data_IF_753570462444
#
_entry.id   IF_753570462444
#
_cell.length_a   1.000
_cell.length_b   1.000
_cell.length_c   1.000
_cell.angle_alpha   90.00
_cell.angle_beta   90.00
_cell.angle_gamma   90.00
#
_symmetry.space_group_name_H-M   'P 1'
#
loop_
_entity.id
_entity.type
_entity.pdbx_description
1 polymer ?
#
# COMPACT_ATOMS: atom_id res chain seq x y z
N UNK A 1 36.13 -41.08 38.19
CA UNK A 1 35.31 -41.72 37.09
C UNK A 1 35.71 -41.08 36.06
N UNK A 2 37.23 -42.12 35.15
CA UNK A 2 37.86 -41.39 34.25
C UNK A 2 36.71 -42.09 33.25
N UNK A 3 36.27 -41.48 31.93
CA UNK A 3 35.94 -41.84 31.11
C UNK A 3 36.51 -43.05 30.17
N UNK A 4 36.25 -44.19 30.10
CA UNK A 4 37.08 -45.31 29.39
C UNK A 4 37.29 -44.87 27.88
N UNK A 5 38.74 -44.91 27.61
CA UNK A 5 39.18 -44.65 26.54
C UNK A 5 38.99 -44.43 25.09
N UNK A 6 37.88 -45.99 25.28
CA UNK A 6 36.55 -46.55 23.57
C UNK A 6 35.70 -45.41 23.92
N UNK A 7 35.47 -44.96 25.34
CA UNK A 7 34.02 -43.69 25.01
C UNK A 7 34.11 -42.84 24.73
N UNK A 8 35.34 -42.16 25.36
CA UNK A 8 36.06 -41.08 24.34
C UNK A 8 36.07 -41.25 22.79
N UNK A 9 36.78 -42.25 22.27
CA UNK A 9 36.59 -42.68 20.30
C UNK A 9 35.84 -42.76 19.87
N UNK A 10 34.86 -43.33 21.00
CA UNK A 10 33.65 -43.21 20.08
C UNK A 10 32.96 -42.16 20.05
N UNK A 11 32.78 -40.90 21.17
CA UNK A 11 32.36 -40.22 20.76
C UNK A 11 32.93 -38.72 19.99
N UNK A 12 33.79 -39.03 19.79
CA UNK A 12 35.23 -38.27 18.59
C UNK A 12 34.76 -38.44 17.64
N UNK A 13 34.55 -39.94 17.06
CA UNK A 13 34.04 -39.91 15.84
C UNK A 13 32.57 -40.12 15.44
N UNK A 14 31.64 -39.91 16.66
CA UNK A 14 30.31 -39.38 16.46
C UNK A 14 30.37 -38.04 16.04
N UNK A 15 31.40 -36.94 16.80
CA UNK A 15 31.31 -35.70 16.45
C UNK A 15 31.59 -35.34 15.28
N UNK A 16 32.80 -35.92 14.77
CA UNK A 16 33.52 -35.89 13.35
C UNK A 16 32.99 -36.31 11.84
N UNK A 17 31.59 -37.49 12.34
CA UNK A 17 30.60 -37.59 11.57
C UNK A 17 29.08 -36.04 11.35
N UNK A 18 28.97 -36.27 12.15
CA UNK A 18 28.43 -34.86 12.65
C UNK A 18 28.71 -33.72 11.63
N UNK A 19 30.02 -33.24 11.79
CA UNK A 19 30.84 -32.25 11.09
C UNK A 19 31.06 -32.48 10.07
N UNK A 20 31.63 -33.53 9.55
CA UNK A 20 31.01 -33.90 7.37
C UNK A 20 28.98 -33.91 7.13
N UNK A 21 28.41 -34.18 8.10
CA UNK A 21 26.98 -34.21 7.38
C UNK A 21 26.94 -32.89 7.54
N UNK A 22 27.48 -31.60 8.15
CA UNK A 22 27.11 -30.36 8.01
C UNK A 22 27.35 -29.87 6.61
N UNK A 23 28.05 -30.37 5.95
CA UNK A 23 28.83 -30.38 4.52
C UNK A 23 29.64 -29.00 3.89
N UNK A 24 30.70 -28.54 3.10
CA UNK A 24 31.00 -27.00 3.27
C UNK A 24 30.83 -26.13 3.12
N UNK A 25 31.34 -25.31 4.61
CA UNK A 25 31.18 -24.10 4.62
C UNK A 25 31.22 -23.58 3.23
N UNK A 26 29.69 -22.82 3.13
CA UNK A 26 29.81 -21.59 1.86
C UNK A 26 30.28 -20.25 2.91
N UNK A 27 31.67 -19.65 2.13
CA UNK A 27 32.45 -18.94 2.63
C UNK A 27 32.20 -17.96 2.25
N UNK A 28 31.28 -17.92 1.12
CA UNK A 28 30.84 -16.68 0.25
C UNK A 28 29.35 -16.31 0.79
N UNK A 29 28.81 -16.98 1.98
CA UNK A 29 27.25 -16.95 2.55
C UNK A 29 27.14 -15.12 3.20
N UNK A 30 28.23 -15.14 3.69
CA UNK A 30 28.32 -13.43 4.25
C UNK A 30 28.09 -12.49 3.13
N UNK A 31 29.12 -12.34 2.02
CA UNK A 31 28.83 -11.15 0.86
C UNK A 31 27.51 -11.38 0.13
N UNK A 32 27.35 -12.69 0.05
CA UNK A 32 26.11 -13.21 -0.51
C UNK A 32 24.69 -12.47 -0.01
N UNK A 33 24.86 -12.88 1.29
CA UNK A 33 23.39 -12.03 2.61
C UNK A 33 23.76 -10.82 2.12
N UNK A 34 24.74 -10.09 2.13
CA UNK A 34 24.67 -8.43 2.36
C UNK A 34 24.08 -7.59 1.21
N UNK A 35 24.91 -8.51 0.39
CA UNK A 35 23.93 -8.41 -1.44
C UNK A 35 22.51 -8.50 -1.66
N UNK A 36 22.12 -9.49 -1.26
CA UNK A 36 20.08 -9.86 -1.36
C UNK A 36 20.08 -8.77 -0.21
N UNK A 37 20.29 -8.64 0.87
CA UNK A 37 19.88 -8.15 2.17
C UNK A 37 19.75 -6.12 1.09
N UNK A 38 20.62 -5.81 0.86
CA UNK A 38 20.90 -4.59 0.49
C UNK A 38 19.54 -4.44 -0.99
N UNK A 39 19.74 -5.40 -1.24
CA UNK A 39 18.44 -5.08 -2.73
C UNK A 39 17.59 -5.29 -1.93
N UNK A 40 16.77 -6.22 -0.93
CA UNK A 40 15.82 -6.68 -0.35
C UNK A 40 15.55 -5.33 0.38
N UNK A 41 16.25 -4.32 1.03
CA UNK A 41 16.07 -3.38 1.69
C UNK A 41 15.64 -2.27 0.67
N UNK A 42 16.41 -1.60 0.13
CA UNK A 42 16.31 -1.00 -1.52
C UNK A 42 14.48 -1.31 -2.19
N UNK A 43 14.36 -2.26 -2.41
CA UNK A 43 12.83 -2.89 -2.69
C UNK A 43 11.99 -2.43 -2.28
N UNK A 44 11.82 -3.10 -1.09
CA UNK A 44 11.16 -3.01 0.71
C UNK A 44 10.77 -1.23 0.58
N UNK A 45 11.87 -0.14 0.43
CA UNK A 45 11.43 1.38 0.73
C UNK A 45 10.54 1.45 -0.72
N UNK A 46 11.31 1.22 -1.88
CA UNK A 46 10.31 1.05 -2.98
C UNK A 46 8.91 1.32 -3.36
N UNK A 47 8.76 0.31 -2.17
CA UNK A 47 7.29 -0.70 -2.37
C UNK A 47 6.42 0.14 -1.35
N UNK A 48 6.81 0.51 -0.34
CA UNK A 48 6.58 1.30 0.41
C UNK A 48 6.28 2.97 0.29
N UNK A 49 6.82 3.37 -0.23
CA UNK A 49 6.62 5.07 -1.24
C UNK A 49 5.87 4.81 -2.48
N UNK A 50 5.52 3.69 -3.08
CA UNK A 50 4.76 3.21 -4.21
C UNK A 50 3.23 3.24 -3.85
N UNK A 51 3.17 2.86 -2.16
CA UNK A 51 2.08 2.78 -1.65
C UNK A 51 1.60 3.69 -1.08
N UNK A 52 2.09 4.43 -0.37
CA UNK A 52 2.17 5.91 0.10
C UNK A 52 1.45 6.89 -1.02
N UNK A 53 2.14 6.99 -2.17
CA UNK A 53 2.11 7.44 -3.10
C UNK A 53 0.59 7.13 -3.82
N UNK A 54 0.09 5.98 -3.80
CA UNK A 54 -1.14 5.29 -4.12
C UNK A 54 -2.53 5.76 -2.93
N UNK A 55 -2.00 6.26 -1.91
CA UNK A 55 -2.85 6.61 -0.68
C UNK A 55 -2.94 7.77 -1.37
N UNK A 56 -2.09 8.73 -1.39
CA UNK A 56 -2.33 10.35 -1.62
C UNK A 56 -3.13 10.59 -2.48
N UNK A 57 -3.03 9.76 -3.50
CA UNK A 57 -3.65 9.49 -4.92
C UNK A 57 -5.49 9.30 -4.85
N UNK A 58 -5.20 8.31 -4.28
CA UNK A 58 -6.78 7.88 -3.65
C UNK A 58 -7.38 8.95 -2.66
N UNK A 59 -6.77 9.61 -1.97
CA UNK A 59 -7.57 10.45 -0.84
C UNK A 59 -7.57 12.02 -1.84
N UNK A 60 -6.77 11.97 -2.37
CA UNK A 60 -6.85 13.58 -3.60
C UNK A 60 -8.19 13.01 -4.48
N UNK A 61 -8.32 11.97 -5.22
CA UNK A 61 -9.35 11.68 -5.95
C UNK A 61 -10.82 12.12 -5.01
N UNK A 62 -11.01 11.75 -3.87
CA UNK A 62 -11.68 11.53 -3.19
C UNK A 62 -12.66 13.19 -2.91
N UNK A 63 -11.65 13.48 -1.97
CA UNK A 63 -11.53 15.19 -2.23
C UNK A 63 -11.91 16.16 -3.30
N UNK A 64 -11.43 15.68 -4.73
CA UNK A 64 -11.61 16.25 -5.56
C UNK A 64 -13.74 15.57 -6.39
N UNK A 65 -14.15 14.25 -6.06
CA UNK A 65 -15.33 14.33 -6.34
C UNK A 65 -15.98 14.85 -5.56
N UNK A 66 -15.69 15.19 -4.23
CA UNK A 66 -16.58 15.98 -3.17
C UNK A 66 -17.05 17.49 -3.75
N UNK A 67 -15.47 18.30 -4.20
CA UNK A 67 -15.47 19.29 -4.15
C UNK A 67 -16.38 19.58 -5.41
N UNK A 68 -16.63 18.37 -6.81
CA UNK A 68 -17.12 18.73 -8.37
C UNK A 68 -18.58 18.49 -7.50
N UNK A 69 -19.26 17.54 -6.57
CA UNK A 69 -20.54 17.59 -6.12
C UNK A 69 -20.92 18.94 -5.16
N UNK A 70 -20.02 19.40 -4.95
CA UNK A 70 -20.75 20.66 -3.96
C UNK A 70 -20.79 21.73 -5.23
N UNK A 71 -19.79 21.95 -5.77
CA UNK A 71 -19.68 22.81 -6.78
C UNK A 71 -20.83 22.79 -7.71
N UNK A 72 -21.65 21.57 -8.29
CA UNK A 72 -22.33 21.07 -8.92
C UNK A 72 -23.59 21.97 -8.60
N UNK A 73 -23.58 21.33 -7.17
CA UNK A 73 -24.63 21.43 -6.42
C UNK A 73 -25.33 23.20 -6.58
N UNK A 74 -24.06 24.09 -5.99
CA UNK A 74 -23.86 25.23 -5.90
C UNK A 74 -24.51 26.46 -7.61
N UNK A 75 -24.26 25.70 -8.81
CA UNK A 75 -24.58 26.07 -9.45
C UNK A 75 -25.63 25.42 -9.88
N UNK A 76 -26.23 24.24 -9.55
CA UNK A 76 -27.73 24.31 -9.98
C UNK A 76 -28.41 24.84 -9.57
N UNK A 77 -28.32 25.13 -7.80
CA UNK A 77 -29.31 26.13 -7.13
C UNK A 77 -29.19 27.52 -7.55
N UNK A 78 -28.28 28.10 -8.81
CA UNK A 78 -28.49 29.16 -8.88
C UNK A 78 -29.22 29.13 -10.06
N UNK A 79 -28.80 28.37 -11.02
CA UNK A 79 -29.76 28.29 -12.53
C UNK A 79 -30.79 28.34 -12.34
N UNK A 80 -31.56 27.04 -10.93
CA UNK A 80 -32.95 27.14 -10.40
C UNK A 80 -33.47 27.99 -10.14
N UNK A 81 -32.51 29.26 -9.30
CA UNK A 81 -33.51 30.74 -8.99
C UNK A 81 -33.41 31.09 -10.65
N UNK A 82 -32.38 31.49 -10.72
CA UNK A 82 -32.52 32.37 -12.34
C UNK A 82 -33.64 31.39 -12.98
N UNK A 83 -34.44 30.68 -13.61
CA UNK A 83 -35.06 29.43 -14.18
C UNK A 83 -36.46 30.45 -13.31
N UNK A 84 -36.56 30.23 -11.91
CA UNK A 84 -38.06 30.43 -11.45
C UNK A 84 -38.41 31.89 -11.43
N UNK A 85 -37.09 32.73 -11.94
CA UNK A 85 -37.08 34.07 -11.85
C UNK A 85 -37.82 34.19 -13.59
N UNK A 86 -36.92 33.82 -14.34
CA UNK A 86 -37.06 34.32 -16.01
C UNK A 86 -38.69 33.43 -16.18
N UNK A 87 -38.99 32.21 -15.81
CA UNK A 87 -40.34 31.51 -15.60
C UNK A 87 -41.63 32.43 -15.63
N UNK A 88 -41.50 33.08 -14.27
CA UNK A 88 -42.67 34.39 -13.69
C UNK A 88 -42.88 35.03 -15.01
N UNK A 89 -41.15 35.87 -15.23
CA UNK A 89 -41.97 36.99 -15.78
C UNK A 89 -42.39 36.73 -17.48
N UNK A 90 -41.70 35.33 -18.38
CA UNK A 90 -42.60 35.35 -19.72
C UNK A 90 -43.93 34.79 -19.80
N UNK A 91 -43.91 34.25 -18.27
CA UNK A 91 -45.56 33.57 -18.36
C UNK A 91 -46.69 34.61 -17.72
N UNK A 92 -46.19 35.89 -17.25
CA UNK A 92 -47.20 36.50 -16.36
C UNK A 92 -47.75 36.20 -15.07
N UNK A 93 -46.86 35.28 -14.11
CA UNK A 93 -47.42 34.70 -13.24
C UNK A 93 -47.07 32.63 -13.32
N UNK A 94 -47.46 32.39 -12.19
CA UNK A 94 -47.42 30.95 -12.12
C UNK A 94 -45.70 30.01 -11.47
N UNK A 95 -46.00 29.19 -11.18
CA UNK A 95 -44.71 28.26 -10.93
C UNK A 95 -43.91 27.29 -11.55
N UNK A 96 -42.70 27.37 -11.52
CA UNK A 96 -41.78 26.02 -12.53
C UNK A 96 -40.98 26.03 -11.62
N UNK A 97 -40.13 24.89 -11.42
CA UNK A 97 -38.97 24.48 -10.79
C UNK A 97 -37.67 23.51 -11.94
N UNK A 98 -36.81 23.64 -11.17
CA UNK A 98 -35.66 22.22 -11.74
C UNK A 98 -35.56 21.52 -10.23
N UNK A 99 -35.73 20.02 -11.11
CA UNK A 99 -35.59 19.56 -10.04
C UNK A 99 -34.19 18.25 -10.75
N UNK A 100 -33.64 17.83 -9.63
CA UNK A 100 -32.55 16.75 -9.90
C UNK A 100 -33.10 15.53 -9.82
N UNK A 101 -33.16 14.69 -11.04
CA UNK A 101 -33.53 13.67 -11.07
C UNK A 101 -31.87 12.65 -10.35
N UNK A 102 -32.07 11.36 -9.84
CA UNK A 102 -31.28 10.33 -9.22
C UNK A 102 -30.10 10.36 -10.11
#
# INVERSE_FOLDING_TARGET
LEEDIESLRKKVKLTKMSIEELGPVNLNAIEQFEEINERYTFLNEQRADLRAAKATLEQLIEEMDKEVKERFKETFHSVQGHFSEVFKSLFGGGQAELRLTD
#
